data_IF_582263841842
#
_entry.id   IF_582263841842
#
_cell.length_a   1.000
_cell.length_b   1.000
_cell.length_c   1.000
_cell.angle_alpha   90.00
_cell.angle_beta   90.00
_cell.angle_gamma   90.00
#
_symmetry.space_group_name_H-M   'P 1'
#
loop_
_entity.id
_entity.type
_entity.pdbx_description
1 polymer ?
#
# COMPACT_ATOMS: atom_id res chain seq x y z
N UNK A 1 -12.83 -6.42 -42.77
CA UNK A 1 -11.84 -7.38 -41.84
C UNK A 1 -10.50 -6.28 -41.34
N UNK A 2 -10.91 -5.55 -40.70
CA UNK A 2 -10.79 -5.84 -39.13
C UNK A 2 -9.77 -6.98 -38.42
N UNK A 3 -8.57 -7.07 -38.16
CA UNK A 3 -8.18 -6.26 -36.62
C UNK A 3 -6.88 -6.07 -36.26
N UNK A 4 -5.91 -5.57 -36.25
CA UNK A 4 -6.04 -4.28 -34.62
C UNK A 4 -5.10 -4.23 -34.23
N UNK A 5 -4.62 -3.14 -34.58
CA UNK A 5 -3.44 -2.28 -33.65
C UNK A 5 -4.00 -2.43 -31.81
N UNK A 6 -2.50 -3.24 -31.83
CA UNK A 6 -2.67 -3.15 -30.05
C UNK A 6 -0.91 -3.34 -29.86
N UNK A 7 -0.36 -1.98 -30.13
CA UNK A 7 0.55 -1.64 -29.19
C UNK A 7 0.22 -0.61 -28.38
N UNK A 8 -0.60 -0.96 -26.93
CA UNK A 8 -0.84 0.50 -25.92
C UNK A 8 0.28 0.23 -25.43
N UNK A 9 1.66 1.36 -26.18
CA UNK A 9 2.34 1.83 -25.48
C UNK A 9 1.82 2.74 -24.39
N UNK A 10 2.06 1.91 -23.10
CA UNK A 10 1.43 2.45 -21.79
C UNK A 10 2.46 3.72 -21.52
N UNK A 11 1.59 4.98 -21.91
CA UNK A 11 1.06 6.43 -21.98
C UNK A 11 1.15 6.59 -20.39
N UNK A 12 1.75 7.43 -19.98
CA UNK A 12 2.20 7.73 -18.19
C UNK A 12 0.68 8.06 -17.71
N UNK A 13 0.12 7.03 -17.54
CA UNK A 13 -1.49 6.94 -16.99
C UNK A 13 -1.28 7.90 -16.25
N UNK A 14 -2.08 8.63 -15.99
CA UNK A 14 -2.55 9.68 -14.77
C UNK A 14 -2.77 9.23 -13.56
N UNK A 15 -1.98 9.45 -12.32
CA UNK A 15 -2.23 8.48 -11.24
C UNK A 15 -3.76 8.64 -10.84
N UNK A 16 -4.12 7.53 -10.56
CA UNK A 16 -5.23 7.65 -10.59
C UNK A 16 -5.93 8.11 -9.08
N UNK A 17 -7.38 9.01 -9.27
CA UNK A 17 -7.55 10.12 -8.34
C UNK A 17 -7.62 9.34 -6.99
N UNK A 18 -7.78 7.93 -6.67
CA UNK A 18 -8.37 6.95 -5.73
C UNK A 18 -6.83 6.96 -5.10
N UNK A 19 -5.47 6.72 -5.73
CA UNK A 19 -4.29 6.27 -5.20
C UNK A 19 -4.00 8.09 -5.02
N UNK A 20 -4.45 9.25 -4.69
CA UNK A 20 -4.12 10.43 -4.44
C UNK A 20 -5.03 10.48 -2.66
N UNK A 21 -6.29 10.10 -2.70
CA UNK A 21 -7.28 9.92 -1.92
C UNK A 21 -6.71 9.15 -0.75
N UNK A 22 -6.43 7.86 -1.12
CA UNK A 22 -5.79 6.88 -0.24
C UNK A 22 -4.74 7.64 0.45
N UNK A 23 -3.61 7.70 -0.56
CA UNK A 23 -2.10 8.26 0.38
C UNK A 23 -2.59 9.65 1.23
N UNK A 24 -3.33 9.91 0.81
CA UNK A 24 -3.72 11.40 1.90
C UNK A 24 -4.24 10.96 3.04
N UNK A 25 -5.41 10.23 3.12
CA UNK A 25 -5.89 9.38 4.32
C UNK A 25 -5.41 8.84 5.30
N UNK A 26 -3.92 7.73 4.70
CA UNK A 26 -3.43 7.39 5.29
C UNK A 26 -2.36 7.45 5.67
N UNK A 27 -1.35 8.83 5.51
CA UNK A 27 -0.66 9.83 6.13
C UNK A 27 -1.26 10.71 7.02
N UNK A 28 -2.55 10.92 7.01
CA UNK A 28 -2.88 11.75 7.99
C UNK A 28 -3.12 10.59 9.08
N UNK A 29 -3.87 9.65 9.01
CA UNK A 29 -4.21 8.33 9.88
C UNK A 29 -2.68 8.30 10.53
N UNK A 30 -1.40 7.87 9.60
CA UNK A 30 0.11 7.30 11.16
C UNK A 30 0.09 8.69 11.11
N UNK A 31 0.43 9.96 10.99
CA UNK A 31 1.03 11.09 11.72
C UNK A 31 0.10 11.38 12.99
N UNK A 32 -0.64 10.94 13.06
CA UNK A 32 -2.21 11.17 14.26
C UNK A 32 -1.38 10.31 15.41
N UNK A 33 -1.57 8.83 14.53
CA UNK A 33 -0.87 7.71 15.50
C UNK A 33 0.52 7.84 15.90
N UNK A 34 1.42 8.64 15.25
CA UNK A 34 2.64 8.63 15.65
C UNK A 34 2.55 9.45 16.86
N UNK A 35 1.81 10.60 16.84
CA UNK A 35 1.82 11.81 18.18
C UNK A 35 1.18 11.00 19.41
N UNK A 36 0.06 10.08 18.71
CA UNK A 36 -0.95 9.88 19.87
C UNK A 36 0.11 8.60 20.42
N UNK A 37 0.88 7.52 19.86
CA UNK A 37 2.06 6.63 20.19
C UNK A 37 3.03 7.41 20.89
N UNK A 38 3.88 8.52 20.67
CA UNK A 38 4.80 9.27 21.27
C UNK A 38 4.36 9.47 23.02
N UNK A 39 2.77 9.71 22.58
CA UNK A 39 2.16 10.61 24.31
C UNK A 39 2.14 9.45 24.97
N UNK A 40 2.05 8.10 24.48
CA UNK A 40 1.31 6.84 25.28
C UNK A 40 2.74 6.58 25.67
N UNK A 41 4.13 6.38 25.10
CA UNK A 41 5.22 6.11 25.13
C UNK A 41 5.58 6.15 26.98
N UNK A 42 5.38 6.76 27.95
CA UNK A 42 5.66 7.72 29.00
C UNK A 42 5.49 6.42 30.00
N UNK A 43 4.65 5.38 29.84
CA UNK A 43 3.78 4.54 30.34
C UNK A 43 3.83 3.07 30.13
N UNK A 44 3.56 2.50 29.28
CA UNK A 44 3.21 1.48 28.72
C UNK A 44 4.27 -0.17 27.96
N UNK A 45 4.14 -0.78 27.85
CA UNK A 45 4.89 -2.17 27.60
C UNK A 45 4.75 -2.03 26.01
N UNK A 46 5.87 -2.49 25.44
CA UNK A 46 6.10 -2.42 24.01
C UNK A 46 4.85 -3.26 23.34
N UNK A 47 4.16 -2.68 22.45
CA UNK A 47 2.93 -3.82 22.03
C UNK A 47 4.11 -4.96 21.10
N UNK A 48 3.13 -5.61 20.81
CA UNK A 48 3.20 -7.01 20.67
C UNK A 48 3.71 -6.74 19.01
N UNK A 49 5.20 -7.00 18.60
CA UNK A 49 5.10 -6.58 17.31
C UNK A 49 4.83 -7.30 15.94
N UNK A 50 4.23 -6.53 15.33
CA UNK A 50 3.43 -6.82 14.32
C UNK A 50 4.41 -7.28 13.13
N UNK A 51 4.11 -8.33 12.57
CA UNK A 51 4.73 -8.47 11.30
C UNK A 51 5.09 -7.46 9.82
N UNK A 52 4.24 -6.28 9.88
CA UNK A 52 4.19 -5.21 9.33
C UNK A 52 5.36 -4.07 10.15
N UNK A 53 5.67 -4.02 11.59
CA UNK A 53 6.88 -2.97 11.71
C UNK A 53 7.68 -3.12 11.19
N UNK A 54 8.11 -2.01 10.94
CA UNK A 54 9.51 -1.69 10.07
C UNK A 54 10.48 -1.22 11.27
N UNK A 55 12.02 -1.74 11.17
CA UNK A 55 12.95 -1.40 12.22
C UNK A 55 12.72 0.18 11.89
N UNK A 56 12.96 1.13 11.01
CA UNK A 56 12.97 2.46 10.87
C UNK A 56 11.92 3.12 9.79
N UNK A 57 11.82 4.21 9.76
CA UNK A 57 10.56 4.93 9.02
C UNK A 57 11.33 5.47 7.67
N UNK A 58 10.33 4.57 6.46
CA UNK A 58 10.80 4.61 5.17
C UNK A 58 11.20 6.04 4.45
N UNK A 59 12.44 6.29 4.03
CA UNK A 59 12.42 7.88 3.45
C UNK A 59 11.49 8.25 2.53
N UNK A 60 11.10 7.26 1.33
CA UNK A 60 9.51 7.74 0.85
C UNK A 60 8.60 7.87 1.53
N UNK A 61 7.98 9.26 0.97
CA UNK A 61 6.44 9.29 1.26
C UNK A 61 5.61 8.46 0.89
N UNK A 62 4.21 8.00 1.84
CA UNK A 62 3.38 7.24 0.81
C UNK A 62 2.69 7.17 -0.05
N UNK A 63 2.54 8.95 -0.70
CA UNK A 63 2.10 9.09 -1.86
C UNK A 63 2.69 8.34 -2.98
N UNK A 64 4.00 9.01 -3.28
CA UNK A 64 5.42 8.60 -3.23
C UNK A 64 5.04 6.81 -3.65
N UNK A 65 5.05 6.42 -2.55
CA UNK A 65 5.29 4.96 -2.75
C UNK A 65 4.28 4.51 -3.23
N UNK A 66 2.90 4.78 -2.81
CA UNK A 66 1.62 4.31 -4.02
C UNK A 66 1.85 4.33 -5.52
N UNK A 67 2.03 5.41 -5.57
CA UNK A 67 2.61 6.27 -6.67
C UNK A 67 3.66 5.16 -7.83
N UNK A 68 4.65 4.62 -6.97
CA UNK A 68 5.48 3.33 -7.89
C UNK A 68 4.72 2.21 -7.69
N UNK A 69 3.91 1.74 -6.58
CA UNK A 69 3.00 0.56 -7.02
C UNK A 69 1.87 0.79 -8.05
N UNK A 70 1.58 1.59 -7.94
CA UNK A 70 0.52 2.08 -9.44
C UNK A 70 1.60 1.63 -10.76
N UNK A 71 2.27 2.41 -11.08
CA UNK A 71 3.23 2.47 -12.10
C UNK A 71 3.81 0.92 -12.41
N UNK A 72 4.21 0.35 -11.63
CA UNK A 72 4.67 -1.31 -11.32
C UNK A 72 3.98 -2.00 -11.55
N UNK A 73 2.70 -2.12 -10.65
CA UNK A 73 1.72 -3.52 -10.68
C UNK A 73 1.01 -3.32 -11.71
N UNK A 74 0.56 -2.25 -12.57
CA UNK A 74 -0.29 -2.04 -13.48
C UNK A 74 -1.84 -2.94 -13.67
N UNK A 75 -2.01 -2.59 -12.04
CA UNK A 75 -3.54 -2.96 -11.95
C UNK A 75 -4.81 -1.97 -12.28
N UNK A 76 -6.09 -2.90 -12.25
CA UNK A 76 -6.93 -1.57 -12.04
C UNK A 76 -7.18 -1.11 -11.26
N UNK A 77 -7.71 0.56 -11.09
CA UNK A 77 -7.97 1.19 -9.78
C UNK A 77 -8.90 0.23 -9.06
N UNK A 78 -9.90 -0.26 -9.52
CA UNK A 78 -10.59 -1.15 -8.45
C UNK A 78 -9.57 -1.82 -7.63
N UNK A 79 -8.73 -1.91 -7.97
CA UNK A 79 -7.59 -2.98 -6.60
C UNK A 79 -7.29 -1.85 -5.55
N UNK A 80 -6.91 -0.92 -5.86
CA UNK A 80 -6.73 -0.02 -4.59
C UNK A 80 -7.96 0.21 -3.93
N UNK A 81 -9.12 0.48 -4.31
CA UNK A 81 -10.26 0.47 -2.98
C UNK A 81 -10.37 -0.97 -2.58
N UNK A 82 -10.34 -2.20 -3.68
CA UNK A 82 -10.41 -3.03 -2.44
C UNK A 82 -9.23 -3.73 -1.40
N UNK A 83 -8.48 -3.19 -1.81
CA UNK A 83 -7.03 -2.90 -0.99
C UNK A 83 -6.92 -2.14 0.18
N UNK A 84 -7.84 -0.75 0.32
CA UNK A 84 -8.12 0.16 1.41
C UNK A 84 -9.34 -1.09 1.77
N UNK A 85 -10.78 -1.53 1.79
CA UNK A 85 -11.73 -2.68 2.13
C UNK A 85 -10.45 -3.62 2.65
N UNK A 86 -9.58 -4.07 2.19
CA UNK A 86 -8.65 -5.29 2.79
C UNK A 86 -7.96 -4.64 3.77
N UNK A 87 -7.43 -3.27 4.12
CA UNK A 87 -6.67 -3.02 5.10
C UNK A 87 -7.45 -2.97 6.45
N UNK A 88 -8.94 -2.08 6.01
CA UNK A 88 -9.86 -1.24 6.80
C UNK A 88 -10.89 -2.75 7.80
N UNK A 89 -10.62 -4.07 6.93
CA UNK A 89 -10.89 -5.34 7.46
C UNK A 89 -10.21 -5.75 8.68
N UNK A 90 -8.72 -5.37 7.78
CA UNK A 90 -7.83 -6.20 8.82
C UNK A 90 -7.19 -5.77 10.23
N UNK A 91 -7.50 -4.62 10.27
CA UNK A 91 -7.49 -3.24 11.05
C UNK A 91 -8.70 -3.85 12.22
N UNK A 92 -9.78 -3.43 11.74
CA UNK A 92 -10.79 -4.19 12.65
C UNK A 92 -10.69 -5.37 13.25
N UNK A 93 -9.73 -6.16 13.01
CA UNK A 93 -9.94 -7.56 13.63
C UNK A 93 -8.87 -7.53 14.52
N UNK A 94 -7.47 -6.40 14.65
CA UNK A 94 -6.56 -6.32 15.30
C UNK A 94 -6.49 -4.90 16.06
N UNK A 95 -7.28 -4.43 16.99
CA UNK A 95 -7.76 -3.46 17.19
C UNK A 95 -6.43 -2.73 18.03
N UNK A 96 -5.46 -3.98 18.45
CA UNK A 96 -4.24 -3.38 18.72
C UNK A 96 -2.95 -2.68 18.22
N UNK A 97 -3.54 -3.02 16.88
CA UNK A 97 -2.60 -2.42 15.26
C UNK A 97 -3.14 -1.35 15.07
N UNK A 98 -2.44 -0.50 15.78
CA UNK A 98 -2.61 1.11 15.07
C UNK A 98 -1.75 0.62 13.79
N UNK A 99 -2.48 1.88 12.75
CA UNK A 99 -1.10 2.02 11.46
C UNK A 99 -0.47 3.83 11.53
N UNK A 100 0.85 3.09 11.83
CA UNK A 100 1.83 4.28 11.81
C UNK A 100 2.57 4.49 10.70
N UNK A 101 3.94 5.60 10.84
CA UNK A 101 4.82 5.62 10.03
C UNK A 101 5.48 4.32 9.75
N UNK A 102 5.87 3.32 10.51
CA UNK A 102 6.89 2.36 10.32
C UNK A 102 5.94 1.07 9.87
N UNK A 103 5.11 1.38 9.75
CA UNK A 103 3.91 -0.03 9.35
C UNK A 103 3.23 0.26 8.19
N UNK A 104 2.74 1.39 7.80
CA UNK A 104 1.57 2.01 6.83
C UNK A 104 2.35 1.33 5.46
N UNK A 105 3.77 1.49 4.78
CA UNK A 105 4.03 1.08 3.74
C UNK A 105 3.91 -0.23 3.59
N UNK A 106 4.26 -1.60 4.12
CA UNK A 106 4.23 -2.82 4.51
C UNK A 106 2.96 -3.33 4.29
N UNK A 107 1.65 -2.66 5.49
CA UNK A 107 0.34 -2.60 5.28
C UNK A 107 0.07 -2.47 3.89
N UNK A 108 0.51 -1.31 3.44
CA UNK A 108 0.15 -0.95 1.62
C UNK A 108 0.32 -2.42 0.72
N UNK A 109 1.83 -2.26 0.86
CA UNK A 109 1.92 -3.11 -0.18
C UNK A 109 1.23 -4.52 -0.26
N UNK A 110 1.00 -5.03 0.81
CA UNK A 110 0.42 -6.38 1.53
C UNK A 110 -1.17 -6.04 0.82
N UNK A 111 -1.88 -5.02 1.19
CA UNK A 111 -2.83 -4.93 1.17
C UNK A 111 -3.39 -4.60 -0.40
N UNK A 112 -2.27 -4.40 -1.26
CA UNK A 112 -2.65 -3.98 -2.86
C UNK A 112 -2.53 -5.17 -3.85
N UNK A 113 -1.40 -5.91 -2.69
CA UNK A 113 -1.11 -7.16 -3.48
C UNK A 113 -1.44 -8.73 -3.54
N UNK A 114 -2.54 -8.14 -2.43
CA UNK A 114 -3.82 -9.02 -1.92
C UNK A 114 -5.03 -8.84 -2.86
N UNK A 115 -5.23 -7.52 -3.13
CA UNK A 115 -6.33 -7.36 -4.07
C UNK A 115 -6.15 -7.33 -5.54
N UNK A 116 -4.69 -7.41 -5.90
CA UNK A 116 -4.53 -8.05 -7.72
C UNK A 116 -4.66 -9.36 -7.93
N UNK A 117 -4.42 -10.37 -6.65
CA UNK A 117 -4.15 -11.53 -6.90
C UNK A 117 -5.74 -11.76 -6.82
N UNK A 118 -6.42 -11.35 -6.05
CA UNK A 118 -8.03 -11.81 -6.34
C UNK A 118 -9.20 -10.93 -6.91
N UNK A 119 -8.93 -9.97 -7.32
CA UNK A 119 -9.82 -9.07 -8.34
C UNK A 119 -9.27 -9.05 -9.78
N UNK A 120 -7.64 -8.99 -9.87
CA UNK A 120 -7.52 -9.34 -11.28
C UNK A 120 -6.67 -9.90 -11.76
N UNK A 121 -7.98 -10.92 -12.64
CA UNK A 121 -7.60 -11.97 -13.04
C UNK A 121 -6.46 -11.90 -14.28
N UNK A 122 -6.64 -10.68 -14.78
CA UNK A 122 -5.64 -10.62 -15.94
C UNK A 122 -4.10 -10.47 -15.59
N UNK A 123 -4.02 -10.13 -14.22
CA UNK A 123 -2.33 -9.56 -13.64
C UNK A 123 -2.09 -10.39 -12.87
N UNK A 124 -2.68 -11.57 -12.13
CA UNK A 124 -2.31 -12.36 -11.70
C UNK A 124 -0.76 -13.34 -11.62
N UNK A 125 -0.12 -12.88 -13.01
CA UNK A 125 1.00 -13.48 -13.24
C UNK A 125 2.27 -12.51 -13.19
N UNK A 126 1.95 -11.55 -13.29
CA UNK A 126 2.97 -10.46 -12.68
C UNK A 126 3.60 -10.26 -11.21
N UNK A 127 3.02 -11.00 -10.46
CA UNK A 127 3.02 -10.56 -8.77
C UNK A 127 4.05 -11.29 -8.91
N UNK A 128 5.30 -11.60 -9.13
CA UNK A 128 6.50 -12.01 -8.61
C UNK A 128 7.47 -10.99 -8.93
N UNK A 129 7.66 -10.08 -10.05
CA UNK A 129 8.29 -9.49 -10.20
C UNK A 129 8.37 -7.86 -9.72
N UNK A 130 6.91 -7.61 -9.56
CA UNK A 130 6.56 -6.28 -8.66
C UNK A 130 7.15 -6.56 -7.35
N UNK A 131 6.83 -7.92 -6.75
CA UNK A 131 7.57 -7.86 -5.14
C UNK A 131 8.96 -7.93 -5.12
N UNK A 132 9.88 -7.82 -6.38
CA UNK A 132 11.41 -7.52 -6.08
C UNK A 132 11.84 -6.35 -6.44
N UNK A 133 10.72 -5.86 -7.51
CA UNK A 133 11.04 -4.66 -7.48
C UNK A 133 10.97 -3.44 -6.49
N UNK A 134 9.78 -3.58 -5.63
CA UNK A 134 9.47 -3.09 -4.86
C UNK A 134 10.31 -2.99 -3.37
N UNK A 135 10.58 -4.01 -2.94
CA UNK A 135 10.85 -4.41 -1.75
C UNK A 135 12.54 -4.41 -1.96
N UNK A 136 13.23 -4.39 -2.99
CA UNK A 136 14.72 -3.99 -3.18
C UNK A 136 15.37 -2.58 -3.04
N UNK A 137 14.03 -1.64 -3.37
CA UNK A 137 14.23 -0.55 -2.90
C UNK A 137 13.21 0.25 -1.79
N UNK A 138 12.90 -0.51 -0.37
CA UNK A 138 12.33 -0.40 0.51
C UNK A 138 13.79 -0.42 1.65
N UNK A 139 15.11 -0.83 1.32
CA UNK A 139 15.88 -0.89 1.94
C UNK A 139 16.85 -0.10 1.75
#
# INVERSE_FOLDING_TARGET
MTTGEMVETAAAAAVPRVVAILSSLLQRVAERNDVAAAAAAKGEKPAAVSAFQGLTKPAISIGGYLERIFRFANCSPSCYVVAYIYLDRFLRRRPALAVDSFNVHRLLITSVLTAVKFVDDMYANQIKPILYEILDKVE
#
